data_IF_419190403695
#
_entry.id   IF_419190403695
#
_cell.length_a   1.000
_cell.length_b   1.000
_cell.length_c   1.000
_cell.angle_alpha   90.00
_cell.angle_beta   90.00
_cell.angle_gamma   90.00
#
_symmetry.space_group_name_H-M   'P 1'
#
loop_
_entity.id
_entity.type
_entity.pdbx_description
1 polymer ?
#
# COMPACT_ATOMS: atom_id res chain seq x y z
N UNK A 1 12.33 -5.12 12.67
CA UNK A 1 10.97 -5.81 12.24
C UNK A 1 10.07 -4.97 11.42
N UNK A 2 9.80 -4.20 12.26
CA UNK A 2 8.81 -2.79 11.72
C UNK A 2 9.64 -2.13 10.14
N UNK A 3 10.83 -1.92 10.70
CA UNK A 3 11.63 -0.88 9.62
C UNK A 3 12.15 -1.64 7.97
N UNK A 4 12.05 -3.07 7.84
CA UNK A 4 11.44 -4.06 7.51
C UNK A 4 10.22 -3.90 6.52
N UNK A 5 9.37 -4.05 7.27
CA UNK A 5 8.04 -3.60 6.33
C UNK A 5 7.73 -2.17 5.73
N UNK A 6 8.64 -1.18 6.25
CA UNK A 6 8.87 0.16 5.76
C UNK A 6 9.60 -0.13 4.13
N UNK A 7 10.28 -0.94 4.27
CA UNK A 7 11.05 -1.02 3.08
C UNK A 7 10.15 -2.25 1.64
N UNK A 8 9.47 -3.50 2.38
CA UNK A 8 8.79 -3.93 1.40
C UNK A 8 7.12 -3.08 1.12
N UNK A 9 7.20 -1.93 1.73
CA UNK A 9 5.74 -1.75 1.37
C UNK A 9 6.46 -0.48 0.24
N UNK A 10 7.54 0.57 0.06
CA UNK A 10 8.25 1.32 -0.81
C UNK A 10 8.83 0.25 -2.14
N UNK A 11 9.25 -0.75 -1.75
CA UNK A 11 9.24 -1.59 -3.00
C UNK A 11 8.34 -2.24 -3.76
N UNK A 12 6.80 -2.58 -3.03
CA UNK A 12 5.75 -2.79 -3.38
C UNK A 12 5.17 -1.56 -4.44
N UNK A 13 4.87 -0.25 -3.83
CA UNK A 13 4.86 0.68 -4.61
C UNK A 13 5.53 1.52 -5.72
N UNK A 14 6.53 0.91 -6.00
CA UNK A 14 8.18 0.81 -6.78
C UNK A 14 7.10 0.25 -7.99
N UNK A 15 7.24 -1.14 -7.63
CA UNK A 15 7.20 -2.53 -8.53
C UNK A 15 5.86 -2.13 -9.38
N UNK A 16 4.68 -1.50 -8.26
CA UNK A 16 3.50 -1.44 -9.38
C UNK A 16 3.34 0.50 -9.91
N UNK A 17 4.70 0.90 -10.14
CA UNK A 17 4.74 1.96 -10.35
C UNK A 17 3.99 3.52 -9.89
N UNK A 18 3.41 3.43 -8.72
CA UNK A 18 3.04 4.30 -7.75
C UNK A 18 4.28 5.28 -6.44
N UNK A 19 5.88 4.39 -6.29
CA UNK A 19 6.32 4.62 -5.14
C UNK A 19 7.74 5.51 -5.90
N UNK A 20 8.54 5.85 -5.02
CA UNK A 20 9.40 6.55 -5.66
C UNK A 20 10.56 5.96 -4.83
N UNK A 21 11.20 5.90 -5.81
CA UNK A 21 12.85 5.11 -5.69
C UNK A 21 13.21 5.54 -4.75
N UNK A 22 13.68 6.68 -4.06
CA UNK A 22 14.33 7.50 -3.08
C UNK A 22 13.60 6.90 -1.84
N UNK A 23 12.93 6.57 -1.72
CA UNK A 23 12.09 5.96 -0.47
C UNK A 23 12.66 4.85 0.03
N UNK A 24 13.47 3.84 -0.55
CA UNK A 24 14.09 2.77 -0.25
C UNK A 24 15.45 2.95 -0.25
N UNK A 25 16.09 3.81 -1.04
CA UNK A 25 17.23 4.58 -0.15
C UNK A 25 17.62 5.28 0.84
N UNK A 26 16.53 6.20 0.88
CA UNK A 26 16.48 6.69 2.58
C UNK A 26 16.39 5.77 3.62
N UNK A 27 15.77 4.82 3.30
CA UNK A 27 15.40 3.80 4.68
C UNK A 27 16.70 2.81 4.30
N UNK A 28 17.25 2.54 3.44
CA UNK A 28 18.92 2.26 3.56
C UNK A 28 19.89 3.52 4.47
N UNK A 29 19.77 4.58 4.10
CA UNK A 29 20.75 5.63 4.72
C UNK A 29 20.24 5.94 5.96
N UNK A 30 19.65 5.77 6.33
CA UNK A 30 18.48 6.06 8.16
C UNK A 30 19.01 4.77 8.65
N UNK A 31 19.00 3.09 7.94
CA UNK A 31 19.53 2.13 8.72
C UNK A 31 20.97 1.89 9.16
N UNK A 32 22.14 2.45 7.98
CA UNK A 32 23.14 3.04 8.25
C UNK A 32 23.52 4.05 9.11
N UNK A 33 22.91 4.68 9.66
CA UNK A 33 23.03 5.92 10.11
C UNK A 33 22.82 5.83 11.27
N UNK A 34 21.81 4.48 11.90
CA UNK A 34 22.24 3.68 13.12
C UNK A 34 22.91 3.17 13.45
N UNK A 35 23.78 2.80 12.65
CA UNK A 35 24.78 1.30 12.70
C UNK A 35 24.31 -0.07 12.81
N UNK A 36 23.05 -0.27 12.63
CA UNK A 36 22.43 -1.46 12.87
C UNK A 36 22.54 -2.67 11.73
N UNK A 37 23.59 -2.79 11.14
CA UNK A 37 23.89 -3.53 10.11
C UNK A 37 25.02 -3.52 9.74
N UNK A 38 26.72 -2.64 10.41
CA UNK A 38 27.66 -2.88 9.85
C UNK A 38 28.10 -2.58 8.80
N UNK A 39 28.61 -3.94 7.88
CA UNK A 39 28.69 -3.51 6.56
C UNK A 39 28.32 -4.56 6.02
N UNK A 40 26.85 -4.49 5.81
CA UNK A 40 26.26 -5.05 4.70
C UNK A 40 25.66 -4.85 3.40
N UNK A 41 26.87 -5.01 2.40
CA UNK A 41 26.86 -4.50 1.14
C UNK A 41 26.11 -3.80 0.31
N UNK A 42 24.93 -4.70 0.51
CA UNK A 42 23.80 -4.58 -0.25
C UNK A 42 22.71 -3.36 0.05
N UNK A 43 23.11 -3.16 1.59
CA UNK A 43 22.23 -1.71 2.46
C UNK A 43 23.70 -0.71 1.79
N UNK A 44 24.06 -0.81 1.95
CA UNK A 44 25.84 0.49 1.48
C UNK A 44 25.19 0.70 -0.27
N UNK A 45 25.12 -0.52 -0.80
CA UNK A 45 24.65 -0.26 -2.02
C UNK A 45 23.27 0.23 -2.60
N UNK A 46 22.56 0.20 -1.75
CA UNK A 46 20.88 0.41 -1.97
C UNK A 46 21.49 2.02 -1.16
N UNK A 47 21.54 2.89 -0.55
CA UNK A 47 22.12 3.71 0.26
C UNK A 47 22.63 4.94 -1.21
N UNK A 48 23.45 4.18 -1.71
CA UNK A 48 23.90 5.06 -3.29
C UNK A 48 23.26 4.87 -4.61
N UNK A 49 22.22 4.15 -4.53
CA UNK A 49 21.60 3.75 -5.69
C UNK A 49 20.71 4.85 -6.33
N UNK A 50 20.45 4.58 -7.58
CA UNK A 50 19.85 5.62 -8.58
C UNK A 50 18.69 5.32 -9.26
N UNK A 51 17.70 5.77 -9.09
CA UNK A 51 16.46 5.40 -9.72
C UNK A 51 16.02 4.07 -9.54
N UNK A 52 15.06 3.46 -10.25
CA UNK A 52 14.05 2.61 -9.67
C UNK A 52 15.10 1.25 -10.23
N UNK A 53 15.91 1.22 -11.90
CA UNK A 53 16.49 -0.20 -12.06
C UNK A 53 17.37 -0.65 -11.22
N UNK A 54 17.91 0.36 -10.23
CA UNK A 54 19.43 -0.14 -9.67
C UNK A 54 18.43 -0.36 -7.88
N UNK A 55 17.79 0.51 -7.66
CA UNK A 55 17.41 0.60 -6.13
C UNK A 55 16.09 -1.18 -6.15
N UNK A 56 15.27 -1.25 -7.32
CA UNK A 56 14.36 -2.29 -7.13
C UNK A 56 15.42 -3.71 -6.84
N UNK A 57 16.12 -4.46 -7.93
CA UNK A 57 16.79 -5.59 -7.40
C UNK A 57 17.76 -5.29 -6.23
N UNK A 58 18.37 -4.19 -5.96
CA UNK A 58 19.04 -4.35 -4.45
C UNK A 58 18.39 -4.81 -3.17
N UNK A 59 16.88 -4.07 -3.37
CA UNK A 59 15.81 -4.37 -2.37
C UNK A 59 15.42 -5.22 -2.41
N UNK A 60 15.16 -5.94 -3.27
CA UNK A 60 14.55 -7.27 -3.28
C UNK A 60 15.53 -8.43 -2.59
N UNK A 61 16.58 -8.28 -3.44
CA UNK A 61 17.98 -9.46 -2.08
C UNK A 61 18.00 -8.93 -0.76
N UNK A 62 17.90 -7.57 -0.26
CA UNK A 62 17.85 -7.36 1.02
C UNK A 62 16.62 -7.37 1.39
N UNK A 63 15.43 -7.66 0.85
CA UNK A 63 14.11 -8.36 1.69
C UNK A 63 14.46 -9.59 1.77
N UNK A 64 14.89 -10.50 0.40
CA UNK A 64 14.84 -12.09 0.94
C UNK A 64 15.84 -12.53 1.41
N UNK A 65 16.84 -12.05 1.71
CA UNK A 65 18.21 -11.75 2.82
C UNK A 65 17.33 -12.06 4.12
N UNK A 66 16.33 -10.95 4.55
CA UNK A 66 16.12 -10.74 5.89
C UNK A 66 14.74 -11.17 6.21
N UNK A 67 14.34 -12.00 5.14
CA UNK A 67 12.46 -12.43 5.39
C UNK A 67 12.64 -13.28 5.35
N UNK A 68 13.54 -14.07 4.18
CA UNK A 68 13.42 -15.63 3.52
C UNK A 68 12.30 -15.57 3.32
N UNK A 69 11.44 -16.98 3.79
CA UNK A 69 10.37 -17.45 3.56
C UNK A 69 9.16 -16.95 3.64
N UNK A 70 9.37 -15.72 5.22
CA UNK A 70 8.81 -15.08 5.84
C UNK A 70 7.86 -13.66 4.96
N UNK A 71 8.08 -13.78 3.55
CA UNK A 71 7.34 -12.88 2.84
C UNK A 71 6.30 -12.16 2.93
N UNK A 72 5.94 -10.72 3.32
CA UNK A 72 4.57 -10.58 3.71
C UNK A 72 3.98 -10.34 1.93
N UNK A 73 2.55 -10.49 2.27
CA UNK A 73 1.37 -11.04 1.15
C UNK A 73 1.12 -9.40 0.58
N UNK A 74 0.96 -9.64 -1.00
CA UNK A 74 1.00 -8.71 -1.42
C UNK A 74 -0.24 -7.47 -1.04
N UNK A 75 -1.47 -8.19 -0.99
CA UNK A 75 -2.68 -7.82 -0.52
C UNK A 75 -2.56 -6.90 0.85
N UNK A 76 -1.67 -7.61 1.67
CA UNK A 76 -1.18 -6.74 3.29
C UNK A 76 -0.21 -5.87 2.55
N UNK A 77 0.35 -5.54 1.82
CA UNK A 77 1.59 -4.76 1.41
C UNK A 77 0.62 -3.35 0.78
N UNK A 78 -0.55 -3.88 -0.07
CA UNK A 78 -1.67 -2.63 -0.39
C UNK A 78 -2.47 -2.42 0.44
N UNK A 79 -2.91 -2.87 1.40
CA UNK A 79 -3.83 -2.62 2.35
C UNK A 79 -2.85 -1.90 3.54
N UNK A 80 -1.52 -2.17 3.88
CA UNK A 80 -0.85 -0.59 4.27
C UNK A 80 -0.79 0.52 2.98
N UNK A 81 -0.63 -0.02 2.02
CA UNK A 81 -0.35 1.17 1.22
C UNK A 81 -2.07 1.99 0.83
N UNK A 82 -2.65 1.44 0.96
CA UNK A 82 -4.32 2.36 1.39
C UNK A 82 -4.25 3.18 2.37
N UNK A 83 -4.26 2.87 3.85
CA UNK A 83 -3.82 3.91 4.66
C UNK A 83 -3.01 4.52 4.30
N UNK A 84 -1.85 4.79 3.96
CA UNK A 84 -0.96 6.02 3.11
C UNK A 84 -1.65 7.00 2.29
N UNK A 85 -2.72 6.24 1.25
CA UNK A 85 -3.45 7.20 0.31
C UNK A 85 -4.65 7.78 0.99
N UNK A 86 -5.19 7.54 1.87
CA UNK A 86 -6.07 7.38 2.93
C UNK A 86 -5.24 9.40 3.44
N UNK A 87 -4.49 8.65 4.11
CA UNK A 87 -3.52 9.92 4.61
C UNK A 87 -3.17 11.20 3.53
N UNK A 88 -2.89 10.92 2.75
CA UNK A 88 -2.55 11.45 1.71
C UNK A 88 -3.98 12.12 1.06
N UNK A 89 -4.73 11.74 0.99
CA UNK A 89 -6.22 12.01 0.29
C UNK A 89 -6.84 12.97 1.18
N UNK A 90 -6.53 12.96 2.22
CA UNK A 90 -7.19 13.91 3.60
C UNK A 90 -6.35 14.97 3.95
N UNK A 91 -4.97 15.57 3.53
CA UNK A 91 -4.01 16.05 3.24
C UNK A 91 -4.21 16.69 1.68
N UNK A 92 -4.89 16.35 0.71
CA UNK A 92 -5.62 17.22 -0.61
C UNK A 92 -4.11 16.50 -1.26
N UNK A 93 -2.95 15.84 -1.48
CA UNK A 93 -2.39 15.26 -1.83
C UNK A 93 -2.60 14.40 -3.35
N UNK A 94 -3.83 13.20 -2.81
CA UNK A 94 -4.43 12.87 -3.64
C UNK A 94 -5.72 13.45 -3.85
N UNK A 95 -6.35 13.26 -4.92
CA UNK A 95 -7.86 13.13 -5.70
C UNK A 95 -8.48 11.91 -5.94
N UNK A 96 -9.82 12.24 -5.45
CA UNK A 96 -11.38 11.20 -5.90
C UNK A 96 -10.26 10.52 -7.71
N UNK A 97 -10.02 11.36 -8.56
CA UNK A 97 -9.54 10.87 -9.62
C UNK A 97 -8.20 10.28 -10.04
N UNK A 98 -7.06 10.74 -8.84
CA UNK A 98 -5.83 9.72 -8.61
C UNK A 98 -5.57 8.37 -7.74
N UNK A 99 -6.76 8.68 -7.17
CA UNK A 99 -7.57 7.18 -6.19
C UNK A 99 -7.76 6.25 -7.31
N UNK A 100 -9.01 6.39 -8.04
CA UNK A 100 -9.39 5.70 -9.08
C UNK A 100 -8.48 5.10 -10.06
N UNK A 101 -7.54 6.08 -10.54
CA UNK A 101 -6.25 5.31 -11.48
C UNK A 101 -5.25 4.04 -10.60
N UNK A 102 -5.11 4.56 -9.14
CA UNK A 102 -4.16 3.34 -8.32
C UNK A 102 -5.41 2.53 -8.50
N UNK A 103 -6.54 2.94 -7.83
CA UNK A 103 -6.92 1.45 -7.46
C UNK A 103 -7.58 0.59 -8.53
N UNK A 104 -7.85 1.19 -9.67
CA UNK A 104 -8.04 0.11 -11.10
C UNK A 104 -6.99 -0.54 -11.28
N UNK A 105 -5.62 0.18 -11.05
CA UNK A 105 -4.24 -0.70 -11.70
C UNK A 105 -4.17 -1.80 -10.21
N UNK A 106 -4.22 -1.29 -8.99
CA UNK A 106 -4.18 -2.65 -7.56
C UNK A 106 -4.92 -3.71 -8.40
N UNK A 107 -6.91 -3.23 -8.22
CA UNK A 107 -7.36 -4.17 -8.32
C UNK A 107 -7.22 -5.90 -9.06
N UNK A 108 -6.64 -6.09 -10.27
CA UNK A 108 -6.49 -6.85 -11.47
C UNK A 108 -5.07 -7.27 -10.72
N UNK A 109 -3.93 -6.38 -10.71
CA UNK A 109 -2.27 -7.27 -9.94
C UNK A 109 -2.64 -7.87 -8.61
N UNK A 110 -3.86 -7.54 -7.93
CA UNK A 110 -4.06 -8.66 -6.54
C UNK A 110 -4.78 -9.69 -6.73
N UNK A 111 -5.16 -9.72 -7.62
CA UNK A 111 -6.22 -10.92 -8.37
C UNK A 111 -7.61 -10.98 -7.85
N UNK A 112 -8.48 -9.54 -7.72
CA UNK A 112 -9.16 -9.00 -7.85
C UNK A 112 -9.92 -9.59 -5.87
N UNK A 113 -9.58 -9.02 -5.37
CA UNK A 113 -9.75 -9.08 -3.37
C UNK A 113 -11.16 -8.71 -3.40
N UNK A 114 -12.08 -9.09 -2.64
CA UNK A 114 -13.45 -9.10 -2.43
C UNK A 114 -13.57 -7.53 -1.78
N UNK A 115 -12.70 -7.37 -0.76
CA UNK A 115 -12.15 -6.00 0.16
C UNK A 115 -12.07 -4.91 -0.73
N UNK A 116 -11.81 -4.78 -2.24
CA UNK A 116 -11.22 -3.38 -3.13
C UNK A 116 -12.20 -3.47 -3.69
N UNK A 117 -13.43 -4.44 -3.92
CA UNK A 117 -14.55 -4.20 -5.01
C UNK A 117 -15.16 -3.05 -4.64
N UNK A 118 -15.64 -2.54 -3.60
CA UNK A 118 -16.93 -1.57 -3.41
C UNK A 118 -15.94 -0.34 -3.41
N UNK A 119 -14.73 -0.14 -2.67
CA UNK A 119 -13.65 0.76 -2.64
C UNK A 119 -13.31 1.40 -3.95
N UNK A 120 -13.09 0.38 -5.35
CA UNK A 120 -12.80 0.75 -5.86
C UNK A 120 -14.06 1.32 -7.03
N UNK A 121 -15.15 0.65 -7.17
CA UNK A 121 -16.43 0.81 -7.61
C UNK A 121 -16.85 2.21 -6.88
N UNK A 122 -16.96 2.32 -5.96
CA UNK A 122 -17.45 3.57 -5.51
C UNK A 122 -16.53 4.95 -5.90
N UNK A 123 -15.02 5.02 -5.51
CA UNK A 123 -13.83 6.00 -5.75
C UNK A 123 -14.26 6.31 -7.47
N UNK A 124 -14.40 5.42 -8.30
CA UNK A 124 -15.15 5.53 -9.58
C UNK A 124 -16.23 6.07 -9.87
N UNK A 125 -17.23 5.56 -9.39
CA UNK A 125 -18.25 7.09 -9.45
C UNK A 125 -18.19 8.02 -8.79
N UNK A 126 -17.98 8.20 -7.92
CA UNK A 126 -17.62 9.53 -7.08
C UNK A 126 -16.96 10.95 -7.84
N UNK A 127 -16.01 10.16 -9.14
CA UNK A 127 -15.92 11.71 -9.89
C UNK A 127 -16.68 11.97 -10.62
N UNK A 128 -17.95 11.52 -10.86
CA UNK A 128 -19.16 11.78 -11.98
C UNK A 128 -20.16 11.38 -11.33
N UNK A 129 -20.83 11.29 -10.05
CA UNK A 129 -21.87 11.42 -9.49
C UNK A 129 -21.83 11.47 -8.13
N UNK A 130 -22.21 12.60 -7.75
CA UNK A 130 -22.39 13.33 -6.46
C UNK A 130 -22.82 11.87 -5.59
N UNK A 131 -23.67 11.63 -5.56
CA UNK A 131 -24.38 10.09 -4.50
C UNK A 131 -23.89 9.99 -3.95
N UNK A 132 -22.38 8.86 -4.78
CA UNK A 132 -21.15 8.28 -4.42
C UNK A 132 -20.47 8.78 -3.47
N UNK A 133 -20.34 10.80 -3.17
CA UNK A 133 -19.42 11.32 -2.24
C UNK A 133 -19.18 10.93 -1.04
N UNK A 134 -20.49 10.83 -0.50
CA UNK A 134 -20.50 10.02 0.76
C UNK A 134 -20.01 8.46 0.97
N UNK A 135 -20.87 7.47 0.24
CA UNK A 135 -20.54 6.17 0.30
C UNK A 135 -18.77 6.32 0.02
N UNK A 136 -18.49 6.15 -0.77
CA UNK A 136 -16.77 6.52 -0.94
C UNK A 136 -16.34 6.83 0.32
N UNK A 137 -16.42 8.12 0.57
CA UNK A 137 -15.89 8.19 1.77
C UNK A 137 -16.25 7.31 2.96
N UNK A 138 -17.11 6.77 2.71
CA UNK A 138 -17.68 5.79 4.01
C UNK A 138 -16.53 4.56 4.17
N UNK A 139 -16.89 4.05 2.95
CA UNK A 139 -15.86 3.03 2.33
C UNK A 139 -14.76 3.27 2.83
N UNK A 140 -13.82 4.07 2.24
CA UNK A 140 -12.71 4.37 2.42
C UNK A 140 -12.16 4.49 3.51
N UNK A 141 -12.51 4.97 4.53
CA UNK A 141 -12.59 5.19 6.17
C UNK A 141 -12.79 3.69 6.73
N UNK A 142 -13.40 3.27 6.15
CA UNK A 142 -14.17 1.71 6.73
C UNK A 142 -12.40 0.49 6.70
N UNK A 143 -12.03 0.51 5.15
CA UNK A 143 -11.11 -0.27 4.55
C UNK A 143 -10.21 0.21 5.33
N UNK A 144 -9.88 1.62 4.99
CA UNK A 144 -8.20 2.34 5.54
C UNK A 144 -7.98 2.02 6.92
N UNK A 145 -9.40 1.74 7.85
CA UNK A 145 -9.45 1.76 9.37
C UNK A 145 -8.93 0.33 9.70
N UNK A 146 -9.59 -0.52 9.42
CA UNK A 146 -9.14 -2.40 9.14
C UNK A 146 -7.65 -2.17 9.08
N UNK A 147 -7.74 -1.92 7.84
CA UNK A 147 -6.09 -2.12 7.42
C UNK A 147 -5.27 -1.01 8.28
N UNK A 148 -5.52 -0.42 8.74
CA UNK A 148 -4.67 0.48 9.62
C UNK A 148 -4.08 -0.78 11.12
N UNK A 149 -5.61 -1.33 11.47
CA UNK A 149 -5.27 -2.12 12.83
C UNK A 149 -4.27 -3.91 12.63
N UNK A 150 -4.78 -4.11 11.25
CA UNK A 150 -4.29 -5.60 11.12
C UNK A 150 -2.98 -5.23 10.54
N UNK A 151 -2.13 -6.68 11.23
CA UNK A 151 -1.02 -7.35 11.58
C UNK A 151 -0.23 -8.06 10.37
N UNK A 152 -1.44 -8.66 9.48
CA UNK A 152 -1.60 -9.81 8.69
C UNK A 152 -2.68 -10.15 8.12
N UNK A 153 -2.64 -10.26 6.36
CA UNK A 153 -3.95 -10.51 5.58
C UNK A 153 -4.97 -11.41 6.32
N UNK A 154 -4.60 -12.32 7.02
CA UNK A 154 -5.46 -13.13 8.19
C UNK A 154 -6.19 -12.55 9.08
N UNK A 155 -5.24 -11.11 9.69
CA UNK A 155 -6.02 -10.27 10.92
C UNK A 155 -6.91 -9.26 9.91
N UNK A 156 -7.11 -8.54 9.30
CA UNK A 156 -8.05 -8.05 7.84
C UNK A 156 -9.25 -9.21 7.56
N UNK A 157 -9.02 -9.97 7.08
CA UNK A 157 -10.18 -11.13 6.94
C UNK A 157 -10.98 -11.22 8.05
N UNK A 158 -10.66 -11.51 8.99
CA UNK A 158 -11.37 -11.81 10.46
C UNK A 158 -12.10 -10.71 10.59
N UNK A 159 -11.86 -9.42 10.44
CA UNK A 159 -12.26 -8.01 10.85
C UNK A 159 -13.04 -7.11 9.75
N UNK A 160 -13.04 -7.92 8.36
CA UNK A 160 -13.52 -7.64 7.02
C UNK A 160 -14.81 -8.39 7.34
N UNK A 161 -16.17 -7.16 7.17
CA UNK A 161 -17.21 -7.38 6.87
C UNK A 161 -17.98 -7.20 5.66
N UNK A 162 -17.81 -8.08 4.59
CA UNK A 162 -18.75 -7.95 3.18
C UNK A 162 -20.11 -7.13 3.16
N UNK A 163 -20.78 -7.37 4.12
CA UNK A 163 -21.99 -7.17 4.60
C UNK A 163 -21.96 -5.31 5.28
N UNK A 164 -20.81 -4.58 5.66
CA UNK A 164 -20.91 -3.72 5.87
C UNK A 164 -20.27 -2.69 5.36
N UNK A 165 -19.39 -3.53 4.09
CA UNK A 165 -18.91 -2.47 2.39
C UNK A 165 -20.37 -2.57 2.16
N UNK A 166 -21.08 -3.30 2.03
CA UNK A 166 -22.51 -3.60 1.22
C UNK A 166 -23.44 -2.06 1.98
N UNK A 167 -23.18 -2.27 2.82
CA UNK A 167 -23.94 -0.65 3.54
C UNK A 167 -23.71 0.49 3.02
N UNK A 168 -22.39 0.63 2.39
CA UNK A 168 -21.64 2.07 1.85
C UNK A 168 -21.86 2.03 0.52
N UNK A 169 -22.89 1.07 -0.23
CA UNK A 169 -23.37 1.38 -1.70
C UNK A 169 -24.08 2.70 -1.65
N UNK A 170 -23.75 3.38 -2.70
CA UNK A 170 -25.51 4.37 -3.13
C UNK A 170 -26.65 4.10 -3.49
N UNK A 171 -26.67 2.76 -3.83
CA UNK A 171 -27.56 2.47 -4.55
C UNK A 171 -29.09 1.91 -4.23
N UNK A 172 -28.41 1.66 -2.64
CA UNK A 172 -29.32 1.16 -1.46
C UNK A 172 -29.67 0.15 -2.03
N UNK A 173 -29.80 -1.20 -1.21
CA UNK A 173 -30.43 -3.03 -1.71
C UNK A 173 -31.83 -2.76 -0.78
#
# INVERSE_FOLDING_TARGET
MEQLTELDIAVFQLRMGFGDADRCVDWAVERLRRDEEGDDLEVVLLASARGRDEVLPLAEVIIERYRGEQRLADQFLAGKYIVELRAAYLAGRESVSSLDAIFTRLYPALDYPDWLVMLSRNCEYAADVPDFEQPFEDEFRYIASLWAQADSLAAFERAYSRETSNQHDATGV
#
